data_IF_269605365140
#
_entry.id   IF_269605365140
#
_cell.length_a   1.000
_cell.length_b   1.000
_cell.length_c   1.000
_cell.angle_alpha   90.00
_cell.angle_beta   90.00
_cell.angle_gamma   90.00
#
_symmetry.space_group_name_H-M   'P 1'
#
loop_
_entity.id
_entity.type
_entity.pdbx_description
1 polymer ?
#
# COMPACT_ATOMS: atom_id res chain seq x y z
N UNK A 1 6.85 23.84 7.72
CA UNK A 1 7.01 22.88 6.94
C UNK A 1 6.04 21.96 6.54
N UNK A 2 6.11 21.53 5.52
CA UNK A 2 5.19 20.51 5.51
C UNK A 2 6.10 18.77 6.07
N UNK A 3 5.77 18.52 6.48
CA UNK A 3 6.53 17.07 6.88
C UNK A 3 6.03 15.89 5.96
N UNK A 4 7.20 15.68 4.76
CA UNK A 4 7.03 15.03 3.77
C UNK A 4 7.74 13.30 4.46
N UNK A 5 7.09 12.50 4.35
CA UNK A 5 7.32 11.24 4.44
C UNK A 5 7.89 10.13 3.22
N UNK A 6 7.35 10.56 2.08
CA UNK A 6 8.09 9.82 0.87
C UNK A 6 8.31 11.25 -0.03
N UNK A 7 9.21 11.18 -0.94
CA UNK A 7 9.44 11.92 -1.85
C UNK A 7 9.73 11.56 -3.22
N UNK A 8 9.41 11.66 -4.26
CA UNK A 8 10.00 11.28 -5.27
C UNK A 8 10.31 12.40 -6.32
N UNK A 9 11.48 12.65 -7.00
CA UNK A 9 11.70 13.57 -7.56
C UNK A 9 12.33 13.31 -9.11
N UNK A 10 11.71 14.10 -10.33
CA UNK A 10 11.96 13.30 -11.92
C UNK A 10 12.39 11.83 -12.14
N UNK A 11 10.95 11.26 -11.13
CA UNK A 11 10.95 9.90 -11.88
C UNK A 11 10.61 9.26 -13.46
N UNK A 12 11.67 8.66 -13.54
CA UNK A 12 11.22 8.13 -14.84
C UNK A 12 11.51 6.71 -15.12
N UNK A 13 10.39 5.68 -15.53
CA UNK A 13 11.06 4.42 -15.70
C UNK A 13 10.54 4.13 -17.12
N UNK A 14 11.92 3.50 -18.03
CA UNK A 14 11.62 2.89 -19.13
C UNK A 14 11.22 1.40 -19.05
N UNK A 15 10.95 0.81 -20.24
CA UNK A 15 10.83 -0.61 -20.12
C UNK A 15 11.15 -0.88 -22.08
N UNK A 16 11.75 -1.28 -22.10
CA UNK A 16 12.66 -1.62 -23.40
C UNK A 16 12.83 -0.34 -24.25
N UNK A 17 13.25 0.82 -23.81
CA UNK A 17 13.54 2.18 -23.86
C UNK A 17 11.72 2.91 -24.50
N UNK A 18 10.83 2.64 -23.72
CA UNK A 18 9.84 3.24 -23.88
C UNK A 18 9.46 3.90 -22.32
N UNK A 19 8.88 5.13 -22.08
CA UNK A 19 8.55 5.62 -21.34
C UNK A 19 7.40 4.64 -20.48
N UNK A 20 7.24 4.53 -19.34
CA UNK A 20 6.06 4.26 -18.76
C UNK A 20 5.37 5.59 -17.46
N UNK A 21 6.49 5.75 -17.38
CA UNK A 21 6.64 7.30 -16.47
C UNK A 21 7.80 8.50 -16.83
N UNK A 22 7.52 9.42 -16.82
CA UNK A 22 8.72 10.73 -17.81
C UNK A 22 8.71 11.62 -16.55
N UNK A 23 9.82 12.38 -15.93
CA UNK A 23 10.13 13.20 -15.14
C UNK A 23 8.64 13.45 -14.47
N UNK A 24 8.43 12.62 -13.45
CA UNK A 24 7.24 12.43 -12.27
C UNK A 24 7.62 12.83 -10.78
N UNK A 25 7.44 13.89 -10.56
CA UNK A 25 7.31 14.51 -9.14
C UNK A 25 6.17 13.99 -8.23
N UNK A 26 6.31 13.25 -7.14
CA UNK A 26 5.42 13.24 -6.37
C UNK A 26 5.92 13.45 -5.02
N UNK A 27 4.82 13.87 -3.90
CA UNK A 27 5.35 14.08 -2.46
C UNK A 27 4.09 13.62 -1.58
N UNK A 28 4.25 13.00 -0.38
CA UNK A 28 3.36 12.14 0.55
C UNK A 28 3.62 13.16 1.54
N UNK A 29 2.43 13.75 2.30
CA UNK A 29 3.25 14.11 3.87
C UNK A 29 2.79 12.53 4.90
N UNK A 30 2.93 13.37 5.49
CA UNK A 30 3.29 12.30 6.81
C UNK A 30 1.54 12.70 7.50
N UNK A 31 1.13 11.27 7.27
CA UNK A 31 -0.48 11.35 7.67
C UNK A 31 -1.06 11.54 6.79
N UNK A 32 -0.86 11.92 5.55
CA UNK A 32 -1.78 11.90 4.37
C UNK A 32 -2.75 10.90 4.06
N UNK A 33 -3.16 10.95 3.37
CA UNK A 33 -3.89 10.12 2.83
C UNK A 33 -4.19 10.50 0.88
N UNK A 34 -3.06 10.22 -0.16
CA UNK A 34 -2.75 10.85 -1.10
C UNK A 34 -3.29 9.88 -2.28
N UNK A 35 -4.23 10.47 -2.97
CA UNK A 35 -4.99 9.77 -4.43
C UNK A 35 -4.21 9.53 -5.76
N UNK A 36 -3.57 8.78 -6.12
CA UNK A 36 -3.32 8.86 -7.55
C UNK A 36 -4.31 9.01 -8.57
N UNK A 37 -4.15 9.19 -9.36
CA UNK A 37 -5.54 9.04 -10.49
C UNK A 37 -5.24 9.16 -11.50
N UNK A 38 -5.69 8.44 -12.72
CA UNK A 38 -5.22 8.32 -13.87
C UNK A 38 -6.08 7.14 -14.35
N UNK A 39 -6.18 7.49 -15.88
CA UNK A 39 -6.43 6.52 -16.90
C UNK A 39 -5.92 5.15 -17.16
N UNK A 40 -6.47 4.05 -17.37
CA UNK A 40 -5.62 3.14 -17.59
C UNK A 40 -3.82 3.38 -18.25
N UNK A 41 -3.34 2.67 -17.73
CA UNK A 41 -1.52 3.10 -18.97
C UNK A 41 -1.04 4.17 -18.24
N UNK A 42 -1.52 5.12 -17.28
CA UNK A 42 -1.09 6.62 -17.08
C UNK A 42 0.18 6.39 -16.14
N UNK A 43 0.60 5.43 -16.25
CA UNK A 43 1.68 5.38 -15.54
C UNK A 43 1.79 4.80 -13.39
N UNK A 44 0.63 5.19 -13.12
CA UNK A 44 0.14 5.09 -11.71
C UNK A 44 0.88 3.85 -10.55
N UNK A 45 0.26 2.31 -11.52
CA UNK A 45 1.18 1.53 -10.81
C UNK A 45 2.68 1.54 -11.08
N UNK A 46 3.36 2.06 -12.46
CA UNK A 46 4.90 1.74 -12.45
C UNK A 46 5.14 2.71 -11.74
N UNK A 47 4.56 3.88 -11.07
CA UNK A 47 5.39 4.94 -9.76
C UNK A 47 5.41 4.62 -8.49
N UNK A 48 3.96 3.48 -8.15
CA UNK A 48 3.79 3.29 -6.76
C UNK A 48 5.05 1.76 -6.79
N UNK A 49 4.96 0.71 -7.71
CA UNK A 49 5.99 -0.20 -8.22
C UNK A 49 7.30 0.21 -8.07
N UNK A 50 7.95 1.25 -8.48
CA UNK A 50 9.04 2.33 -8.13
C UNK A 50 9.19 2.93 -6.63
N UNK A 51 8.13 3.01 -5.89
CA UNK A 51 8.07 3.83 -4.19
C UNK A 51 8.37 2.34 -3.52
N UNK A 52 8.16 0.99 -3.47
CA UNK A 52 7.53 -0.43 -3.26
C UNK A 52 9.11 -1.13 -3.43
N UNK A 53 9.76 -0.69 -4.40
CA UNK A 53 11.31 -1.25 -4.69
C UNK A 53 10.48 -2.84 -5.44
N UNK A 54 10.01 -3.11 -6.32
CA UNK A 54 9.05 -3.82 -6.99
C UNK A 54 9.94 -3.90 -8.71
N UNK A 55 10.03 -2.46 -8.84
CA UNK A 55 10.79 -2.09 -10.00
C UNK A 55 11.56 -1.02 -9.56
N UNK A 56 12.81 -1.23 -10.71
CA UNK A 56 13.72 0.09 -10.37
C UNK A 56 13.91 1.53 -11.41
N UNK A 57 13.58 2.72 -10.77
CA UNK A 57 13.48 4.17 -11.67
C UNK A 57 14.82 3.50 -12.49
N UNK A 58 14.48 4.21 -13.57
CA UNK A 58 15.52 4.13 -14.99
C UNK A 58 16.63 5.75 -14.26
N UNK A 59 16.00 6.43 -13.76
CA UNK A 59 16.40 8.01 -13.64
C UNK A 59 15.18 8.39 -12.17
N UNK A 60 15.89 9.66 -12.01
CA UNK A 60 15.74 10.44 -10.93
C UNK A 60 16.00 9.97 -9.07
N UNK A 61 15.07 10.47 -8.40
CA UNK A 61 15.70 9.85 -7.15
C UNK A 61 14.23 9.86 -6.25
N UNK A 62 14.53 9.26 -5.36
CA UNK A 62 13.28 8.94 -4.14
C UNK A 62 14.24 8.85 -2.72
N UNK A 63 13.80 9.93 -1.89
CA UNK A 63 13.57 10.34 -0.64
C UNK A 63 12.79 9.47 0.41
N UNK A 64 12.87 8.99 1.37
CA UNK A 64 11.94 8.28 2.80
C UNK A 64 12.38 9.33 3.98
N UNK A 65 11.49 9.99 4.51
CA UNK A 65 11.97 11.11 5.96
C UNK A 65 13.57 11.81 5.63
N UNK A 66 13.24 12.40 4.17
CA UNK A 66 14.12 13.36 3.94
C UNK A 66 15.71 12.76 3.51
N UNK A 67 15.74 11.37 3.28
CA UNK A 67 16.92 10.84 3.24
C UNK A 67 17.31 9.99 1.87
N UNK A 68 17.93 9.81 1.01
CA UNK A 68 18.22 9.46 -0.18
C UNK A 68 18.06 7.56 -0.34
N UNK A 69 16.55 7.01 -0.86
CA UNK A 69 16.22 5.90 -0.63
C UNK A 69 16.02 5.21 -2.09
N UNK A 70 17.06 4.29 -2.56
CA UNK A 70 16.89 3.26 -3.55
C UNK A 70 16.60 1.58 -3.51
N UNK A 71 15.25 1.73 -3.09
CA UNK A 71 14.63 0.23 -2.65
C UNK A 71 14.47 -0.62 -4.06
N UNK A 72 15.25 -1.74 -4.09
CA UNK A 72 15.57 -2.92 -5.25
C UNK A 72 14.52 -4.15 -4.89
N UNK A 73 13.87 -3.85 -3.86
CA UNK A 73 12.94 -5.32 -2.92
C UNK A 73 11.64 -4.72 -2.43
N UNK A 74 10.80 -5.27 -2.60
CA UNK A 74 9.83 -5.15 -1.53
C UNK A 74 10.39 -5.73 0.14
N UNK A 75 11.41 -6.03 0.19
CA UNK A 75 12.07 -6.25 1.15
C UNK A 75 12.59 -5.24 1.86
N UNK A 76 13.09 -4.55 1.01
CA UNK A 76 14.07 -3.32 1.13
C UNK A 76 13.28 -2.38 1.68
N UNK A 77 11.71 -1.82 0.89
CA UNK A 77 11.31 -1.00 0.67
C UNK A 77 10.22 -1.10 2.13
N UNK A 78 9.99 -2.57 2.81
CA UNK A 78 9.46 -2.52 3.93
C UNK A 78 10.17 -2.18 5.02
N UNK A 79 11.64 -2.39 5.06
CA UNK A 79 12.73 -1.59 5.90
C UNK A 79 12.88 -0.55 6.36
N UNK A 80 12.26 0.42 5.13
CA UNK A 80 12.55 1.81 5.13
C UNK A 80 10.58 2.27 5.27
N UNK A 81 10.11 1.52 5.99
CA UNK A 81 8.64 1.81 6.44
C UNK A 81 7.23 1.45 5.34
N UNK A 82 7.84 0.77 3.92
CA UNK A 82 7.19 1.04 3.11
C UNK A 82 6.08 -0.18 2.99
N UNK A 83 5.01 -0.12 2.95
CA UNK A 83 4.31 -1.27 2.62
C UNK A 83 3.45 -1.29 1.23
N UNK A 84 3.41 -2.24 0.17
CA UNK A 84 2.34 -2.23 -1.13
C UNK A 84 1.37 -3.04 -0.47
N UNK A 85 0.34 -3.05 -1.25
CA UNK A 85 -0.92 -4.03 -1.26
C UNK A 85 -1.62 -4.19 -2.26
N UNK A 86 -1.14 -4.97 -2.95
CA UNK A 86 -1.39 -5.28 -4.32
C UNK A 86 -3.18 -5.72 -4.68
N UNK A 87 -3.56 -5.80 -5.87
CA UNK A 87 -4.37 -5.86 -6.51
C UNK A 87 -4.67 -7.46 -6.31
N UNK A 88 -3.12 -7.92 -7.20
CA UNK A 88 -3.36 -9.40 -6.97
C UNK A 88 -2.96 -9.59 -5.50
N UNK A 89 -3.46 -10.69 -4.59
CA UNK A 89 -3.29 -11.02 -3.21
C UNK A 89 -1.39 -11.71 -3.23
N UNK A 90 -0.57 -10.85 -2.46
CA UNK A 90 0.69 -11.60 -2.28
C UNK A 90 0.46 -12.48 -0.99
N UNK A 91 -0.70 -13.03 -0.55
CA UNK A 91 -0.78 -13.91 0.51
C UNK A 91 -0.83 -15.56 -0.16
N UNK A 92 -0.26 -16.50 0.77
CA UNK A 92 -0.21 -17.88 0.48
C UNK A 92 -1.57 -18.73 0.88
N UNK A 93 -2.20 -18.85 -0.25
CA UNK A 93 -3.83 -19.50 0.04
C UNK A 93 -4.30 -20.32 0.79
N UNK A 94 -3.19 -21.74 0.86
CA UNK A 94 -2.72 -22.82 1.47
C UNK A 94 -2.38 -22.68 3.09
N UNK A 95 -2.42 -21.82 3.61
CA UNK A 95 -1.83 -20.87 4.95
C UNK A 95 -3.01 -20.28 5.57
N UNK A 96 -2.68 -20.28 7.15
CA UNK A 96 -3.89 -19.83 7.58
C UNK A 96 -3.38 -18.48 7.80
N UNK A 97 -4.39 -17.45 8.27
CA UNK A 97 -4.61 -16.01 8.30
C UNK A 97 -3.57 -15.80 9.50
N UNK A 98 -3.18 -16.28 10.81
CA UNK A 98 -2.38 -16.51 11.32
C UNK A 98 -0.63 -16.48 10.63
N UNK A 99 -0.52 -17.91 9.95
CA UNK A 99 0.75 -17.97 9.34
C UNK A 99 0.67 -16.87 8.14
N UNK A 100 0.50 -16.18 7.54
CA UNK A 100 0.00 -15.26 6.67
C UNK A 100 0.74 -14.10 7.16
N UNK A 101 0.03 -13.69 8.74
CA UNK A 101 0.54 -12.93 9.79
C UNK A 101 1.92 -12.52 9.94
N UNK A 102 2.29 -13.74 10.70
CA UNK A 102 3.85 -13.76 10.89
C UNK A 102 4.61 -14.47 10.23
N UNK A 103 4.46 -14.76 8.42
CA UNK A 103 5.43 -15.19 7.50
C UNK A 103 6.62 -14.56 7.32
N UNK A 104 7.64 -15.25 7.34
CA UNK A 104 9.45 -14.73 7.83
C UNK A 104 9.43 -14.16 9.61
N UNK A 105 8.55 -14.31 9.98
CA UNK A 105 8.99 -14.18 11.55
C UNK A 105 9.24 -15.31 12.38
N UNK A 106 9.29 -16.70 12.19
CA UNK A 106 8.61 -17.53 12.64
C UNK A 106 9.90 -17.78 13.92
N UNK A 107 10.94 -17.27 14.09
CA UNK A 107 11.78 -17.00 15.01
C UNK A 107 11.74 -16.76 16.16
N UNK A 108 10.51 -16.05 16.33
CA UNK A 108 9.77 -16.02 17.48
C UNK A 108 8.97 -16.28 18.35
N UNK A 109 7.97 -17.23 17.43
CA UNK A 109 7.42 -18.18 17.47
C UNK A 109 7.13 -19.41 17.13
N UNK A 110 8.13 -20.18 18.44
CA UNK A 110 8.33 -21.34 18.36
C UNK A 110 7.35 -22.70 18.87
N UNK A 111 6.07 -21.55 19.19
CA UNK A 111 4.53 -22.55 19.09
C UNK A 111 4.07 -22.30 18.20
N UNK A 112 3.14 -22.94 17.78
CA UNK A 112 2.09 -22.89 16.18
C UNK A 112 0.95 -21.84 17.37
N UNK A 113 0.81 -22.47 18.58
CA UNK A 113 -0.66 -22.50 19.63
C UNK A 113 -0.23 -20.22 19.73
N UNK A 114 1.09 -19.83 19.90
CA UNK A 114 1.28 -18.86 20.06
C UNK A 114 1.25 -17.93 18.74
N UNK A 115 1.38 -17.82 17.74
CA UNK A 115 0.72 -17.57 16.75
C UNK A 115 -1.17 -16.93 16.39
N UNK A 116 -1.64 -18.02 16.76
CA UNK A 116 -3.18 -18.36 16.35
C UNK A 116 -3.31 -17.30 17.61
N UNK A 117 -3.11 -17.36 19.13
CA UNK A 117 -3.52 -16.07 20.10
C UNK A 117 -2.75 -14.49 20.12
N UNK A 118 -1.60 -14.33 19.22
CA UNK A 118 -1.17 -13.45 19.28
C UNK A 118 -1.81 -12.77 17.40
N UNK A 119 -2.07 -13.74 16.68
CA UNK A 119 -3.15 -12.56 15.17
C UNK A 119 -4.56 -12.39 16.32
N UNK A 120 -5.16 -13.46 17.00
CA UNK A 120 -6.72 -12.87 17.57
C UNK A 120 -6.40 -11.29 18.25
N UNK A 121 -4.98 -10.97 18.90
CA UNK A 121 -5.14 -10.06 19.27
C UNK A 121 -5.05 -9.01 18.61
N UNK A 122 -3.89 -8.74 17.59
CA UNK A 122 -3.71 -8.30 16.76
C UNK A 122 -4.70 -7.62 16.05
N UNK A 123 -5.67 -8.54 15.13
CA UNK A 123 -6.66 -8.43 14.39
C UNK A 123 -7.81 -7.69 15.58
N UNK A 124 -8.09 -8.08 16.44
CA UNK A 124 -8.75 -7.58 17.36
C UNK A 124 -8.65 -5.84 17.82
N UNK A 125 -7.50 -6.16 17.40
CA UNK A 125 -7.06 -4.24 18.27
C UNK A 125 -7.15 -3.22 16.94
N UNK A 126 -7.23 -4.54 15.20
CA UNK A 126 -7.62 -3.84 14.49
C UNK A 126 -8.72 -3.74 14.38
N UNK A 127 -9.84 -4.05 14.75
CA UNK A 127 -11.17 -4.08 14.70
C UNK A 127 -11.63 -5.57 13.75
N UNK A 128 -10.87 -6.21 13.13
CA UNK A 128 -11.11 -7.10 12.02
C UNK A 128 -11.80 -8.47 12.37
N UNK A 129 -12.65 -9.01 11.71
CA UNK A 129 -13.28 -9.94 12.11
C UNK A 129 -12.88 -10.95 11.13
N UNK A 130 -11.86 -11.22 11.41
CA UNK A 130 -11.58 -12.61 11.12
C UNK A 130 -10.71 -13.69 11.58
N UNK A 131 -11.06 -14.76 11.32
CA UNK A 131 -10.61 -15.82 12.18
C UNK A 131 -8.71 -16.25 12.02
N UNK A 132 -8.03 -16.28 13.21
CA UNK A 132 -6.73 -16.56 12.62
C UNK A 132 -6.56 -17.93 11.98
N UNK A 133 -7.35 -18.94 12.69
CA UNK A 133 -7.29 -20.28 11.81
C UNK A 133 -7.53 -20.64 11.15
N UNK A 134 -8.78 -19.60 9.96
CA UNK A 134 -9.38 -19.71 8.84
C UNK A 134 -7.89 -20.13 7.70
N UNK A 135 -7.85 -20.52 6.65
CA UNK A 135 -7.74 -21.02 5.52
C UNK A 135 -7.58 -19.89 4.70
N UNK A 136 -6.42 -18.87 4.09
CA UNK A 136 -6.62 -17.78 3.19
C UNK A 136 -7.65 -17.75 2.41
N UNK A 137 -7.01 -18.88 1.34
CA UNK A 137 -7.65 -19.58 0.32
C UNK A 137 -9.45 -19.12 0.14
N UNK A 138 -9.92 -19.80 1.42
CA UNK A 138 -11.51 -19.90 1.29
C UNK A 138 -11.74 -18.57 1.38
N UNK A 139 -11.39 -17.53 2.01
CA UNK A 139 -11.61 -16.00 2.34
C UNK A 139 -12.29 -15.41 1.11
N UNK A 140 -13.11 -14.28 1.37
CA UNK A 140 -13.75 -13.51 0.15
C UNK A 140 -12.69 -12.41 -0.11
N UNK A 141 -13.08 -11.45 -0.67
CA UNK A 141 -11.78 -10.79 -1.23
C UNK A 141 -11.52 -9.37 -0.12
N UNK A 142 -12.51 -9.12 0.59
CA UNK A 142 -12.97 -8.19 1.55
C UNK A 142 -11.69 -8.51 2.52
N UNK A 143 -12.38 -9.81 3.10
CA UNK A 143 -11.30 -10.29 4.24
C UNK A 143 -9.68 -10.83 4.12
N UNK A 144 -9.49 -10.93 2.43
CA UNK A 144 -8.34 -11.53 1.75
C UNK A 144 -7.49 -9.76 2.20
N UNK A 145 -8.09 -9.08 1.88
CA UNK A 145 -7.40 -7.45 1.58
C UNK A 145 -6.95 -7.20 3.12
N UNK A 146 -7.88 -6.90 4.24
CA UNK A 146 -7.94 -7.26 5.61
C UNK A 146 -6.84 -8.14 6.32
N UNK A 147 -6.21 -8.83 5.57
CA UNK A 147 -5.49 -9.90 5.94
C UNK A 147 -4.06 -9.39 5.95
N UNK A 148 -4.05 -8.95 4.59
CA UNK A 148 -3.23 -8.18 3.76
C UNK A 148 -2.70 -6.82 4.43
N UNK A 149 -3.63 -6.16 4.62
CA UNK A 149 -3.34 -4.43 5.76
C UNK A 149 -2.89 -5.01 7.01
N UNK A 150 -3.72 -5.85 7.59
CA UNK A 150 -3.01 -6.18 9.03
C UNK A 150 -1.75 -6.97 8.83
N UNK A 151 -1.57 -7.62 8.13
CA UNK A 151 0.69 -7.83 8.21
C UNK A 151 1.06 -6.60 7.50
N UNK A 152 0.80 -5.37 7.18
CA UNK A 152 1.39 -4.31 6.88
C UNK A 152 1.50 -3.48 8.09
N UNK A 153 0.55 -3.39 9.07
CA UNK A 153 0.49 -2.97 10.06
C UNK A 153 1.54 -3.25 10.60
N UNK A 154 1.42 -4.79 11.18
CA UNK A 154 2.14 -5.79 12.40
C UNK A 154 4.00 -5.56 12.09
N UNK A 155 3.85 -5.15 10.45
CA UNK A 155 5.31 -4.68 10.19
C UNK A 155 5.56 -3.27 10.51
N UNK A 156 4.86 -2.67 10.81
CA UNK A 156 5.12 -1.09 11.36
C UNK A 156 5.03 -0.46 10.08
N UNK A 157 4.48 -0.57 9.03
CA UNK A 157 4.65 0.02 7.84
C UNK A 157 3.97 1.56 8.40
N UNK A 158 4.69 2.44 7.61
CA UNK A 158 4.35 3.99 7.55
C UNK A 158 3.97 4.66 6.74
N UNK A 159 4.33 4.13 5.57
CA UNK A 159 3.77 4.15 4.35
C UNK A 159 2.91 3.12 3.77
N UNK A 160 1.58 2.85 3.51
CA UNK A 160 0.52 1.75 2.81
C UNK A 160 0.55 2.46 1.60
N UNK A 161 0.88 2.31 0.28
CA UNK A 161 0.39 1.87 -0.79
C UNK A 161 -0.52 0.93 -0.93
N UNK A 162 -2.04 1.20 -1.80
CA UNK A 162 -3.39 0.51 -1.90
C UNK A 162 -3.44 0.38 -3.69
N UNK A 163 -3.09 -0.37 -4.35
CA UNK A 163 -3.32 -0.35 -5.41
C UNK A 163 -4.46 -1.12 -6.53
N UNK A 164 -5.42 -0.19 -6.43
CA UNK A 164 -6.90 0.00 -6.72
C UNK A 164 -7.41 -1.36 -6.15
N UNK A 165 -7.49 -0.99 -4.71
CA UNK A 165 -8.17 -1.71 -3.73
C UNK A 165 -9.61 -1.82 -4.01
N UNK A 166 -10.40 -1.20 -4.08
CA UNK A 166 -11.89 -1.44 -4.34
C UNK A 166 -12.70 -1.71 -5.70
N UNK A 167 -11.65 -2.35 -6.35
CA UNK A 167 -12.02 -2.97 -8.26
C UNK A 167 -13.17 -3.93 -7.89
N UNK A 168 -12.92 -4.95 -6.81
CA UNK A 168 -13.64 -6.17 -6.48
C UNK A 168 -14.64 -5.65 -5.60
N UNK A 169 -14.95 -4.84 -4.74
CA UNK A 169 -15.53 -4.97 -3.59
C UNK A 169 -17.05 -4.33 -3.95
N UNK A 170 -17.68 -4.59 -3.21
CA UNK A 170 -19.18 -4.08 -3.06
C UNK A 170 -19.36 -3.00 -2.28
N UNK A 171 -20.65 -2.05 -2.66
CA UNK A 171 -20.72 -0.80 -2.17
C UNK A 171 -20.08 -0.99 -0.67
N UNK A 172 -20.99 -1.56 0.03
CA UNK A 172 -20.77 -1.63 1.59
C UNK A 172 -19.50 -1.94 2.31
N UNK A 173 -18.93 -3.15 1.21
CA UNK A 173 -17.32 -3.21 1.41
C UNK A 173 -15.93 -2.05 1.46
N UNK A 174 -17.29 -1.15 0.06
CA UNK A 174 -15.93 -0.03 0.00
C UNK A 174 -15.99 0.53 1.30
N UNK A 175 -17.51 1.30 1.58
CA UNK A 175 -17.33 2.21 2.88
C UNK A 175 -16.81 1.38 4.27
N UNK A 176 -16.87 0.30 4.22
CA UNK A 176 -15.91 -0.25 5.31
C UNK A 176 -14.57 -0.15 5.00
N UNK A 177 -13.88 -0.51 3.81
CA UNK A 177 -12.56 0.07 3.20
C UNK A 177 -12.37 1.27 3.71
N UNK A 178 -13.36 2.43 3.08
CA UNK A 178 -12.79 3.64 3.63
C UNK A 178 -12.45 4.03 4.87
N UNK A 179 -13.74 3.47 6.06
CA UNK A 179 -13.56 3.91 7.22
C UNK A 179 -11.92 3.18 7.94
N UNK A 180 -11.74 1.98 7.83
CA UNK A 180 -10.30 1.82 7.66
C UNK A 180 -9.28 2.18 7.51
N UNK A 181 -9.32 2.72 6.47
CA UNK A 181 -8.19 3.67 5.59
C UNK A 181 -8.02 4.97 6.39
N UNK A 182 -8.69 5.70 6.57
CA UNK A 182 -9.23 6.72 7.56
C UNK A 182 -8.27 6.50 8.96
N UNK A 183 -8.96 5.25 9.61
CA UNK A 183 -8.46 5.32 10.98
C UNK A 183 -7.08 4.91 10.88
N UNK A 184 -6.14 4.06 9.66
CA UNK A 184 -5.27 3.75 9.50
C UNK A 184 -4.57 5.29 9.79
N UNK A 185 -4.73 6.45 8.94
CA UNK A 185 -4.11 7.99 8.88
C UNK A 185 -4.52 8.33 9.74
N UNK A 186 -5.70 8.01 11.03
CA UNK A 186 -5.76 8.43 12.18
C UNK A 186 -4.64 8.05 13.10
N UNK A 187 -4.09 6.87 13.24
CA UNK A 187 -2.84 6.25 13.82
C UNK A 187 -1.53 6.42 13.25
N UNK A 188 -1.28 7.53 12.37
CA UNK A 188 0.06 8.25 11.63
C UNK A 188 0.37 7.11 10.73
N UNK A 189 -0.55 6.65 10.00
CA UNK A 189 0.06 6.02 8.32
C UNK A 189 -0.14 6.96 7.69
N UNK A 190 0.60 7.21 6.71
CA UNK A 190 0.49 7.64 5.11
C UNK A 190 0.02 6.89 4.36
N UNK A 191 -0.91 7.28 3.39
CA UNK A 191 -1.43 6.58 2.50
C UNK A 191 -1.18 7.14 1.01
N UNK A 192 -0.77 6.15 0.32
CA UNK A 192 -1.03 6.25 -1.02
C UNK A 192 -2.11 5.33 -1.86
N UNK A 193 -3.06 6.24 -2.05
CA UNK A 193 -4.63 5.32 -2.66
C UNK A 193 -4.86 5.57 -4.62
N UNK A 194 -4.33 4.76 -4.85
CA UNK A 194 -4.54 4.67 -6.44
C UNK A 194 -5.97 4.28 -7.00
N UNK A 195 -6.61 5.08 -7.74
CA UNK A 195 -8.10 4.44 -7.90
C UNK A 195 -8.33 5.10 -9.33
N UNK A 196 -8.74 4.39 -10.44
CA UNK A 196 -9.24 5.04 -11.24
C UNK A 196 -10.43 6.02 -11.48
N UNK A 197 -11.46 5.56 -10.34
CA UNK A 197 -12.43 6.69 -10.01
C UNK A 197 -12.10 7.97 -9.16
N UNK A 198 -12.24 8.86 -9.94
CA UNK A 198 -12.22 10.49 -9.43
C UNK A 198 -13.22 10.26 -8.26
N UNK A 199 -14.77 9.96 -7.97
CA UNK A 199 -15.42 10.17 -7.02
C UNK A 199 -14.88 9.51 -5.62
N UNK A 200 -14.07 8.32 -5.61
CA UNK A 200 -13.51 7.66 -4.27
C UNK A 200 -12.29 8.37 -4.06
N UNK A 201 -11.97 8.65 -5.00
CA UNK A 201 -10.25 10.06 -4.08
C UNK A 201 -10.66 11.26 -3.56
N UNK A 202 -11.83 11.70 -4.10
CA UNK A 202 -12.66 12.80 -3.45
C UNK A 202 -13.35 12.34 -2.46
N UNK A 203 -13.67 11.31 -1.81
CA UNK A 203 -14.38 10.69 -0.99
C UNK A 203 -13.53 10.56 0.33
N UNK A 204 -11.90 10.12 -0.48
CA UNK A 204 -10.85 9.38 0.58
C UNK A 204 -10.18 10.24 0.90
N UNK A 205 -9.26 10.82 0.11
CA UNK A 205 -8.18 11.86 -0.45
C UNK A 205 -8.26 12.97 0.31
N UNK A 206 -6.62 13.51 1.22
CA UNK A 206 -6.78 14.69 1.21
C UNK A 206 -6.25 15.67 0.19
N UNK A 207 -5.21 14.56 -0.88
CA UNK A 207 -4.79 15.21 -1.91
C UNK A 207 -4.93 14.36 -3.00
N UNK A 208 -5.12 15.15 -4.15
CA UNK A 208 -4.98 14.28 -5.68
C UNK A 208 -4.15 14.49 -6.19
N UNK A 209 -3.02 13.53 -6.99
CA UNK A 209 -2.06 13.65 -8.13
C UNK A 209 -3.06 12.75 -9.33
N UNK A 210 -3.38 13.68 -10.59
CA UNK A 210 -3.74 13.36 -11.55
C UNK A 210 -2.41 12.92 -12.51
N UNK A 211 -2.39 11.89 -12.86
CA UNK A 211 -1.44 11.43 -14.14
C UNK A 211 -1.88 11.10 -15.27
N UNK A 212 -1.43 11.21 -16.23
CA UNK A 212 -1.75 11.16 -17.93
C UNK A 212 -0.14 10.99 -18.72
N UNK A 213 -1.00 9.81 -19.94
CA UNK A 213 0.32 9.32 -20.48
C UNK A 213 1.89 9.67 -20.01
N UNK A 214 1.71 8.78 -18.57
CA UNK A 214 2.93 8.64 -18.00
C UNK A 214 3.58 9.96 -17.16
N UNK A 215 2.91 11.04 -17.16
CA UNK A 215 3.26 12.56 -16.70
C UNK A 215 2.48 12.74 -15.78
N UNK A 216 2.86 13.78 -15.31
CA UNK A 216 2.76 14.38 -13.67
C UNK A 216 1.86 15.46 -14.56
N UNK A 217 0.13 15.62 -13.82
CA UNK A 217 -0.32 16.78 -14.56
C UNK A 217 -0.92 18.01 -13.59
N UNK A 218 -1.50 17.56 -12.62
CA UNK A 218 -1.69 18.35 -11.15
C UNK A 218 -1.46 17.33 -10.17
N UNK A 219 -1.25 18.26 -9.02
CA UNK A 219 -1.56 17.89 -7.95
C UNK A 219 -2.30 19.27 -7.37
N UNK A 220 -3.57 18.43 -6.36
CA UNK A 220 -4.61 19.39 -5.56
C UNK A 220 -5.06 18.79 -4.33
N UNK A 221 -5.66 19.95 -3.32
CA UNK A 221 -5.65 19.83 -2.05
C UNK A 221 -7.32 19.63 -1.77
#
# INVERSE_FOLDING_TARGET
>A
MTDIVLALRHATKLYAGVPAIENVDFELRRGEIHALVGENGAGKSTLTKGMAGVVTLSSGTMQVNGVDAAPRTPLEARHLGIAMVFQENSLVPTMTVAQNLFLGQERFYNRLRGIYIAAQQFLQSLNFDVTPSATVGLLGAAKKQMVEIARAVLHQAKVIIFDEPTATLTPEEKKYFFDLVRDLKRRGVSIVFISHALEEALILADRITILRDGKHVVTDD
#
